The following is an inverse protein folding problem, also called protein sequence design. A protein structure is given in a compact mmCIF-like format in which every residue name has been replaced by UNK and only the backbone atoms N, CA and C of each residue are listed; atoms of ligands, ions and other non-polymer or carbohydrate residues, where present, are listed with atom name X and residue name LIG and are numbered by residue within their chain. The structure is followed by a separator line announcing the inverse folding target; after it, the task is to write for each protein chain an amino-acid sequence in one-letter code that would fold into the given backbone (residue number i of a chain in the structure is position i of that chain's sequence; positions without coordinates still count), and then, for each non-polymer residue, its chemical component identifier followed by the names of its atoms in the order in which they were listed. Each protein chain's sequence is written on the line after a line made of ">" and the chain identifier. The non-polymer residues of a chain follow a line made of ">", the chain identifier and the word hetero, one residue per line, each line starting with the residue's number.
data_IF_714336112703
#
_entry.id   IF_714336112703
#
_cell.length_a   1.000
_cell.length_b   1.000
_cell.length_c   1.000
_cell.angle_alpha   90.00
_cell.angle_beta   90.00
_cell.angle_gamma   90.00
#
_symmetry.space_group_name_H-M   'P 1'
#
loop_
_entity.id
_entity.type
_entity.pdbx_description
1 polymer ?
#
# COMPACT_ATOMS: atom_id res chain seq x y z
N UNK A 1 -17.56 4.49 -3.53
CA UNK A 1 -17.73 5.80 -2.28
C UNK A 1 -16.50 7.06 -2.45
N UNK A 2 -17.27 7.97 -2.51
CA UNK A 2 -16.57 9.30 -2.80
C UNK A 2 -15.78 9.99 -1.24
N UNK A 3 -14.38 10.03 -1.16
CA UNK A 3 -13.81 10.19 0.20
C UNK A 3 -12.99 11.79 -0.62
N UNK A 4 -13.20 12.72 0.74
CA UNK A 4 -12.42 14.02 0.59
C UNK A 4 -10.84 13.44 0.65
N UNK A 5 -9.75 14.07 -0.27
CA UNK A 5 -9.01 13.63 -0.31
C UNK A 5 -7.89 14.48 0.75
N UNK A 6 -8.40 15.90 0.76
CA UNK A 6 -7.42 16.82 1.99
C UNK A 6 -7.84 15.78 3.23
N UNK A 7 -9.05 15.92 3.34
CA UNK A 7 -9.54 14.94 4.88
C UNK A 7 -8.69 13.82 5.06
N UNK A 8 -9.07 13.30 4.11
CA UNK A 8 -8.32 12.07 4.20
C UNK A 8 -6.81 11.88 4.49
N UNK A 9 -5.94 13.04 3.86
CA UNK A 9 -4.78 13.25 4.17
C UNK A 9 -4.47 13.80 5.32
N UNK A 10 -5.11 14.76 5.98
CA UNK A 10 -5.10 15.51 6.75
C UNK A 10 -5.33 14.17 8.28
N UNK A 11 -6.34 13.45 8.11
CA UNK A 11 -6.61 12.42 8.92
C UNK A 11 -5.86 11.36 9.22
N UNK A 12 -4.90 10.95 8.35
CA UNK A 12 -3.99 9.87 8.13
C UNK A 12 -2.34 10.08 8.16
N UNK A 13 -2.21 11.36 7.74
CA UNK A 13 -1.07 11.75 7.69
C UNK A 13 -0.30 13.13 8.56
N UNK A 14 -1.62 13.62 9.05
CA UNK A 14 -1.22 14.93 10.10
C UNK A 14 -1.69 14.23 11.31
N UNK A 15 -0.40 14.11 11.91
CA UNK A 15 -0.03 13.32 13.49
C UNK A 15 -1.04 14.13 14.42
N UNK A 16 -2.35 14.00 14.96
CA UNK A 16 -3.29 14.54 15.95
C UNK A 16 -3.54 13.35 17.11
N UNK A 17 -2.53 13.66 18.63
CA UNK A 17 -3.01 12.76 19.68
C UNK A 17 -4.30 12.21 19.96
N UNK A 18 -4.72 13.21 19.08
CA UNK A 18 -6.45 13.15 20.10
C UNK A 18 -7.12 12.20 18.55
N UNK A 19 -6.60 11.63 17.67
CA UNK A 19 -7.40 11.27 16.82
C UNK A 19 -6.91 8.99 16.30
N UNK A 20 -5.36 9.39 17.34
CA UNK A 20 -4.68 8.25 17.09
C UNK A 20 -5.46 6.76 17.07
N UNK A 21 -6.71 6.67 17.61
CA UNK A 21 -7.05 5.25 18.26
C UNK A 21 -8.15 5.75 17.19
N UNK A 22 -8.65 6.54 16.48
CA UNK A 22 -9.85 6.11 15.45
C UNK A 22 -8.77 6.24 13.79
N UNK A 23 -8.09 6.63 13.79
CA UNK A 23 -7.08 6.52 13.01
C UNK A 23 -6.92 4.77 12.98
N UNK A 24 -6.25 4.35 14.01
CA UNK A 24 -6.18 2.72 13.65
C UNK A 24 -7.32 2.06 13.92
N UNK A 25 -8.31 2.69 14.28
CA UNK A 25 -9.83 1.52 14.09
C UNK A 25 -10.12 1.77 12.55
N UNK A 26 -10.21 2.83 12.15
CA UNK A 26 -10.82 3.37 10.96
C UNK A 26 -9.60 2.54 9.72
N UNK A 27 -8.45 2.33 9.82
CA UNK A 27 -7.70 1.84 8.95
C UNK A 27 -7.86 0.04 9.20
N UNK A 28 -7.74 -0.23 10.40
CA UNK A 28 -8.03 -1.60 10.40
C UNK A 28 -9.53 -2.08 9.42
N UNK A 29 -10.76 -1.39 9.65
CA UNK A 29 -12.00 -1.34 8.83
C UNK A 29 -12.00 -1.23 7.25
N UNK A 30 -10.95 -0.13 6.89
CA UNK A 30 -11.13 0.11 5.84
C UNK A 30 -9.67 0.27 4.62
N UNK A 31 -8.43 0.15 5.30
CA UNK A 31 -6.93 0.38 5.30
C UNK A 31 -6.84 -0.45 3.61
N UNK A 32 -7.08 -1.64 3.96
CA UNK A 32 -6.52 -3.03 2.66
C UNK A 32 -7.67 -2.43 1.63
N UNK A 33 -9.04 -1.85 1.79
CA UNK A 33 -9.54 -1.59 0.31
C UNK A 33 -9.40 -0.21 -0.05
N UNK A 34 -8.75 0.76 0.75
CA UNK A 34 -8.51 2.15 0.23
C UNK A 34 -7.32 1.77 -0.31
N UNK A 35 -6.07 0.80 0.05
CA UNK A 35 -4.84 1.60 -0.58
C UNK A 35 -4.87 0.61 -1.89
N UNK A 36 -5.60 -0.90 -1.99
CA UNK A 36 -5.58 -1.69 -3.38
C UNK A 36 -6.92 -0.44 -4.11
N UNK A 37 -8.09 0.50 -3.54
CA UNK A 37 -8.31 0.85 -4.90
C UNK A 37 -7.60 2.10 -5.11
N UNK A 38 -7.04 3.08 -3.92
CA UNK A 38 -6.09 3.88 -4.60
C UNK A 38 -5.32 3.82 -6.06
N UNK A 39 -4.91 1.93 -5.68
CA UNK A 39 -3.61 1.55 -6.61
C UNK A 39 -4.62 1.31 -8.03
N UNK A 40 -5.50 1.12 -7.88
CA UNK A 40 -6.42 0.21 -9.05
C UNK A 40 -7.31 1.99 -9.88
N UNK A 41 -7.53 3.07 -9.11
CA UNK A 41 -7.48 4.41 -9.41
C UNK A 41 -6.52 4.91 -10.04
N UNK A 42 -5.03 4.87 -9.56
CA UNK A 42 -3.98 5.37 -10.28
C UNK A 42 -3.42 4.69 -11.44
N UNK A 43 -4.15 3.71 -11.84
CA UNK A 43 -3.98 2.50 -13.10
C UNK A 43 -5.14 2.96 -13.87
N UNK A 44 -5.12 3.90 -13.80
CA UNK A 44 -6.89 3.91 -14.67
C UNK A 44 -7.64 3.35 -14.52
N UNK A 45 -8.32 2.15 -13.77
CA UNK A 45 -9.13 1.21 -13.88
C UNK A 45 -8.76 -0.08 -14.95
N UNK A 46 -7.63 -0.14 -15.61
CA UNK A 46 -6.71 -1.33 -16.01
C UNK A 46 -6.32 -2.17 -15.51
N UNK A 47 -6.62 -2.37 -13.91
CA UNK A 47 -6.04 -3.59 -13.23
C UNK A 47 -7.30 -3.90 -12.42
N UNK A 48 -7.36 -5.41 -11.92
CA UNK A 48 -8.07 -5.55 -11.49
C UNK A 48 -7.96 -5.89 -10.15
N UNK A 49 -8.56 -5.88 -8.83
CA UNK A 49 -8.55 -6.52 -7.53
C UNK A 49 -9.10 -8.14 -7.72
N UNK A 50 -8.66 -8.85 -7.18
CA UNK A 50 -8.79 -10.42 -7.38
C UNK A 50 -9.66 -10.94 -5.52
N UNK A 51 -10.50 -11.09 -5.52
CA UNK A 51 -11.02 -12.18 -4.23
C UNK A 51 -10.46 -12.99 -3.86
N UNK A 52 -9.39 -14.01 -4.70
CA UNK A 52 -8.74 -14.79 -4.34
C UNK A 52 -7.78 -14.60 -3.10
N UNK A 53 -7.64 -15.65 -2.37
CA UNK A 53 -6.42 -15.71 -1.06
C UNK A 53 -5.29 -15.83 -1.58
N UNK A 54 -4.31 -14.90 -1.29
CA UNK A 54 -2.86 -15.18 -1.25
C UNK A 54 -2.09 -16.15 -0.64
N UNK A 55 -2.22 -17.21 -1.02
CA UNK A 55 -1.69 -18.32 0.07
C UNK A 55 0.07 -18.58 -0.43
N UNK A 56 0.83 -19.17 0.97
CA UNK A 56 1.85 -19.81 0.02
C UNK A 56 1.30 -20.97 -0.45
N UNK A 57 3.00 -21.61 -1.55
CA UNK A 57 2.14 -22.44 -1.83
C UNK A 57 2.55 -24.17 -0.62
N UNK A 58 2.29 -23.83 0.53
CA UNK A 58 2.63 -24.83 0.87
C UNK A 58 1.97 -24.73 2.46
N UNK A 59 1.14 -25.43 2.97
CA UNK A 59 -0.04 -25.00 4.54
C UNK A 59 0.64 -24.61 5.73
N UNK A 60 1.83 -23.65 5.19
CA UNK A 60 2.77 -23.20 6.59
C UNK A 60 2.99 -22.13 6.20
N UNK A 61 2.85 -20.95 6.23
CA UNK A 61 3.50 -19.53 5.60
C UNK A 61 2.56 -18.46 5.94
N UNK A 62 3.17 -17.08 5.82
CA UNK A 62 2.44 -15.77 5.88
C UNK A 62 1.79 -15.91 4.70
N UNK A 63 0.64 -15.08 4.60
CA UNK A 63 -0.49 -15.15 3.50
C UNK A 63 0.16 -13.24 3.00
N UNK A 64 -0.63 -13.32 1.96
CA UNK A 64 -0.17 -11.48 1.06
C UNK A 64 -1.34 -11.33 1.51
N UNK A 65 -2.04 -9.99 0.91
CA UNK A 65 -3.15 -8.95 1.29
C UNK A 65 -4.31 -9.44 -0.18
N UNK A 66 -3.53 -9.04 -1.78
CA UNK A 66 -4.49 -9.19 -2.39
C UNK A 66 -3.48 -9.61 -3.37
N UNK A 67 -4.39 -10.40 -4.74
CA UNK A 67 -3.98 -10.30 -5.99
C UNK A 67 -4.68 -9.05 -7.05
N UNK A 68 -4.04 -8.56 -7.92
CA UNK A 68 -4.09 -7.63 -8.97
C UNK A 68 -3.52 -7.82 -9.88
N UNK A 69 -4.87 -7.92 -10.69
CA UNK A 69 -4.56 -8.69 -12.14
C UNK A 69 -4.43 -6.96 -13.17
N UNK A 70 -2.87 -7.18 -13.31
CA UNK A 70 -3.13 -5.75 -14.80
C UNK A 70 -3.33 -6.28 -15.93
N UNK A 71 -4.13 -6.18 -16.60
CA UNK A 71 -4.79 -6.40 -17.84
C UNK A 71 -3.89 -6.15 -19.10
N UNK A 72 -3.37 -4.80 -19.28
CA UNK A 72 -2.72 -4.24 -20.16
C UNK A 72 -1.53 -4.75 -20.09
N UNK A 73 -0.54 -5.14 -19.09
CA UNK A 73 0.87 -5.97 -19.53
C UNK A 73 0.97 -7.70 -18.92
N UNK A 74 -0.15 -8.36 -18.81
CA UNK A 74 -0.58 -9.49 -18.71
C UNK A 74 0.20 -10.22 -17.24
N UNK A 75 0.27 -9.27 -16.36
CA UNK A 75 1.02 -9.56 -14.99
C UNK A 75 -0.22 -9.74 -14.23
N UNK A 76 0.49 -10.72 -13.30
CA UNK A 76 -0.16 -10.62 -11.76
C UNK A 76 0.54 -10.45 -10.72
N UNK A 77 0.03 -9.09 -10.02
CA UNK A 77 0.65 -8.77 -9.03
C UNK A 77 0.28 -10.02 -7.46
N UNK A 78 1.23 -10.41 -6.97
CA UNK A 78 0.96 -10.32 -5.43
C UNK A 78 1.42 -9.53 -4.52
N UNK A 79 0.17 -8.72 -3.80
CA UNK A 79 0.36 -7.34 -2.79
C UNK A 79 0.75 -7.50 -1.64
N UNK A 80 1.19 -6.71 -0.79
CA UNK A 80 1.40 -6.85 0.32
C UNK A 80 1.09 -5.17 0.99
N UNK A 81 0.20 -5.19 1.99
CA UNK A 81 -0.12 -3.47 1.94
C UNK A 81 -0.46 -3.61 3.63
N UNK A 82 0.84 -1.95 3.72
CA UNK A 82 0.97 -1.85 4.83
C UNK A 82 0.45 -0.51 5.05
N UNK A 83 -0.56 -0.41 6.00
CA UNK A 83 -1.56 1.04 6.44
C UNK A 83 -0.72 2.45 7.32
N UNK A 84 0.79 1.83 7.50
CA UNK A 84 1.44 2.53 8.30
C UNK A 84 1.35 4.33 8.13
N UNK A 85 0.33 4.78 8.76
CA UNK A 85 -0.20 5.93 8.66
C UNK A 85 0.89 6.90 9.97
N UNK A 86 0.77 8.36 9.95
CA UNK A 86 1.69 9.06 10.71
C UNK A 86 1.65 8.86 12.00
N UNK A 87 0.38 7.98 12.84
CA UNK A 87 0.13 7.96 14.09
C UNK A 87 0.80 6.32 13.92
N UNK A 88 0.97 5.30 13.75
CA UNK A 88 1.61 4.54 13.70
C UNK A 88 3.28 4.90 14.17
N UNK A 89 3.73 3.51 15.11
CA UNK A 89 5.21 4.10 15.88
C UNK A 89 6.45 3.90 14.67
N UNK A 90 6.68 5.20 15.12
CA UNK A 90 7.75 5.86 14.15
C UNK A 90 7.51 6.57 12.95
N UNK A 91 6.03 6.82 13.31
CA UNK A 91 5.78 7.97 11.93
C UNK A 91 5.71 9.14 12.15
N UNK A 92 5.92 10.16 10.72
CA UNK A 92 6.14 11.34 11.26
C UNK A 92 4.79 12.02 10.46
N UNK A 93 4.45 13.35 10.97
CA UNK A 93 3.78 14.41 10.55
C UNK A 93 3.96 14.95 8.94
N UNK A 94 2.85 14.68 8.25
CA UNK A 94 3.11 15.83 6.99
C UNK A 94 1.77 16.17 6.52
N UNK A 95 1.92 17.32 6.62
CA UNK A 95 0.31 18.09 6.28
C UNK A 95 -0.24 17.74 4.56
N UNK A 96 -1.86 17.68 4.47
CA UNK A 96 -1.95 17.55 3.24
C UNK A 96 -1.59 18.81 2.56
N UNK A 97 -1.50 19.83 2.97
CA UNK A 97 -0.86 21.18 2.24
C UNK A 97 1.04 21.61 1.94
N UNK A 98 1.41 20.89 2.58
CA UNK A 98 3.21 20.96 3.10
C UNK A 98 4.17 20.99 1.39
N UNK A 99 4.79 22.10 2.16
CA UNK A 99 5.74 21.99 0.44
C UNK A 99 6.68 20.65 0.06
N UNK A 100 6.93 21.22 -1.39
CA UNK A 100 7.54 20.27 -1.80
C UNK A 100 8.54 19.96 -1.07
N UNK A 101 9.83 20.35 -0.66
CA UNK A 101 10.83 20.04 0.22
C UNK A 101 10.59 19.14 1.13
N UNK A 102 9.51 19.61 2.16
CA UNK A 102 9.16 19.28 3.14
C UNK A 102 8.47 17.65 2.70
N UNK A 103 8.00 17.77 1.80
CA UNK A 103 7.55 16.31 1.15
C UNK A 103 9.03 15.37 0.97
N UNK A 104 9.65 15.77 0.31
CA UNK A 104 10.62 15.22 -0.18
C UNK A 104 11.66 14.64 1.00
N UNK A 105 11.59 15.39 2.39
CA UNK A 105 12.36 15.08 3.27
C UNK A 105 11.91 13.88 4.06
N UNK A 106 9.98 13.71 4.28
CA UNK A 106 9.66 13.28 4.97
C UNK A 106 9.64 11.49 4.13
N UNK A 107 9.51 12.03 2.53
CA UNK A 107 9.84 10.74 1.86
C UNK A 107 11.06 10.12 2.10
N UNK A 108 12.21 10.66 2.18
CA UNK A 108 13.59 10.67 2.58
C UNK A 108 13.51 9.51 3.89
N UNK A 109 13.53 10.09 4.78
CA UNK A 109 13.36 9.53 6.15
C UNK A 109 12.01 8.14 6.17
N UNK A 110 11.09 7.92 5.25
CA UNK A 110 10.38 6.78 5.45
C UNK A 110 10.93 5.69 3.88
N UNK A 111 11.96 6.13 2.94
CA UNK A 111 12.24 5.32 2.55
C UNK A 111 14.08 4.69 3.26
N UNK A 112 14.56 5.61 3.97
CA UNK A 112 15.83 5.28 5.27
C UNK A 112 15.47 3.85 5.83
N UNK A 113 14.21 4.35 6.29
CA UNK A 113 13.65 3.59 7.77
C UNK A 113 13.14 2.26 7.25
N UNK A 114 12.46 2.22 5.69
CA UNK A 114 12.17 1.14 5.48
C UNK A 114 13.59 -0.01 4.82
N UNK A 115 14.62 0.98 3.88
CA UNK A 115 15.52 0.04 3.88
C UNK A 115 16.37 -0.19 5.03
N UNK A 116 16.93 0.22 6.20
CA UNK A 116 17.70 -0.41 7.37
C UNK A 116 16.84 -0.58 7.95
N UNK A 117 15.74 -1.10 8.15
CA UNK A 117 14.53 -2.19 8.91
C UNK A 117 14.00 -3.22 8.15
N UNK A 118 12.90 -2.71 7.16
CA UNK A 118 12.09 -4.06 7.06
C UNK A 118 12.67 -4.89 5.13
N UNK A 119 13.90 -4.01 4.78
CA UNK A 119 14.41 -4.57 3.50
C UNK A 119 16.05 -3.98 3.29
N UNK A 120 16.63 -4.55 5.05
CA UNK A 120 17.77 -4.65 5.03
C UNK A 120 18.00 -6.08 5.20
N UNK A 121 19.40 -6.47 5.02
CA UNK A 121 19.84 -7.97 5.90
C UNK A 121 19.67 -7.99 7.42
N UNK A 122 19.30 -6.78 8.27
CA UNK A 122 19.54 -6.84 9.78
C UNK A 122 17.74 -7.11 10.22
N UNK A 123 16.79 -7.34 8.87
CA UNK A 123 15.29 -7.85 9.12
C UNK A 123 15.38 -9.56 9.56
N UNK A 124 14.55 -10.08 10.22
CA UNK A 124 14.30 -11.71 10.10
C UNK A 124 13.81 -11.32 8.51
N UNK A 125 13.71 -12.20 8.05
CA UNK A 125 13.46 -12.37 6.43
C UNK A 125 13.07 -14.46 6.28
N UNK A 126 12.30 -14.26 6.01
CA UNK A 126 10.91 -13.35 5.19
C UNK A 126 10.32 -12.69 6.49
N UNK A 127 9.92 -11.33 6.72
CA UNK A 127 8.98 -10.78 8.12
C UNK A 127 7.94 -10.27 7.03
N UNK A 128 6.88 -9.43 7.66
CA UNK A 128 6.08 -8.75 7.34
C UNK A 128 5.82 -8.30 6.00
N UNK A 129 7.52 -7.23 5.43
CA UNK A 129 7.08 -6.62 4.25
C UNK A 129 7.82 -7.46 3.18
N UNK A 130 8.53 -8.26 3.64
CA UNK A 130 9.70 -9.41 2.57
C UNK A 130 9.51 -10.56 2.04
N UNK A 131 7.94 -10.73 2.95
CA UNK A 131 7.31 -12.15 2.31
C UNK A 131 6.65 -12.02 1.05
N UNK A 132 6.37 -10.51 0.74
CA UNK A 132 5.81 -10.39 -0.61
C UNK A 132 6.98 -10.82 -1.76
N UNK A 133 8.35 -11.18 -1.43
CA UNK A 133 9.33 -12.00 -2.45
C UNK A 133 8.78 -13.33 -2.53
N UNK A 134 8.45 -14.34 -1.50
CA UNK A 134 7.73 -14.80 -1.36
C UNK A 134 6.89 -15.62 -2.63
N UNK A 135 7.51 -16.84 -3.33
CA UNK A 135 6.74 -17.42 -4.07
C UNK A 135 4.96 -17.67 -3.57
N UNK A 136 4.34 -17.50 -4.22
CA UNK A 136 2.84 -17.75 -3.77
C UNK A 136 1.97 -18.69 -4.46
N UNK A 137 1.16 -19.42 -3.82
CA UNK A 137 0.50 -19.94 -5.02
C UNK A 137 -0.60 -19.43 -5.92
N UNK A 138 -0.66 -19.60 -7.04
CA UNK A 138 -1.28 -18.88 -8.27
C UNK A 138 -2.64 -19.47 -8.34
N UNK A 139 -3.49 -18.14 -8.04
CA UNK A 139 -4.77 -19.00 -8.49
C UNK A 139 -5.17 -19.35 -9.93
N UNK A 140 -6.07 -20.66 -10.12
CA UNK A 140 -6.36 -21.23 -10.74
C UNK A 140 -6.58 -21.13 -12.69
N UNK A 141 -7.05 -19.89 -12.17
CA UNK A 141 -7.15 -19.01 -13.59
C UNK A 141 -6.52 -18.18 -14.25
N UNK A 142 -5.33 -18.29 -13.55
CA UNK A 142 -4.17 -17.53 -13.48
C UNK A 142 -2.57 -17.96 -13.59
N UNK A 143 -2.67 -19.54 -13.74
CA UNK A 143 -1.41 -20.36 -13.89
C UNK A 143 -0.69 -20.19 -14.62
N UNK A 144 -0.60 -19.66 -15.51
CA UNK A 144 0.57 -19.18 -16.74
C UNK A 144 0.92 -17.80 -16.42
N UNK A 145 0.18 -17.23 -15.82
CA UNK A 145 0.35 -15.63 -15.69
C UNK A 145 1.85 -15.20 -14.92
N UNK A 146 2.92 -14.40 -15.43
CA UNK A 146 3.73 -13.47 -15.12
C UNK A 146 3.73 -13.20 -13.26
N UNK A 147 4.06 -13.71 -12.64
CA UNK A 147 3.69 -12.67 -11.17
C UNK A 147 5.01 -11.51 -10.78
N UNK A 148 4.74 -10.41 -10.19
CA UNK A 148 5.36 -9.44 -9.87
C UNK A 148 5.31 -8.80 -8.19
N UNK A 149 6.15 -9.04 -7.64
CA UNK A 149 6.00 -8.39 -6.51
C UNK A 149 5.54 -6.42 -6.48
N UNK A 150 4.37 -6.56 -5.66
CA UNK A 150 3.79 -4.93 -5.14
C UNK A 150 4.01 -5.02 -3.52
N UNK A 151 4.63 -3.61 -3.08
CA UNK A 151 4.59 -3.52 -2.07
C UNK A 151 3.23 -2.29 -2.49
N UNK A 152 2.27 -1.99 -1.12
CA UNK A 152 1.55 -0.64 -1.63
C UNK A 152 1.62 -0.80 0.01
N UNK A 153 2.32 0.90 0.20
CA UNK A 153 2.31 1.73 1.58
C UNK A 153 1.25 2.91 1.42
N UNK A 154 0.25 3.54 2.64
CA UNK A 154 0.04 4.23 3.04
C UNK A 154 1.04 5.74 2.96
N UNK A 155 1.88 5.42 3.85
CA UNK A 155 2.87 6.60 3.86
C UNK A 155 3.51 7.16 2.69
N UNK A 156 4.40 8.24 2.56
CA UNK A 156 4.42 9.34 1.32
C UNK A 156 5.94 8.19 1.37
N UNK A 157 6.21 7.16 0.55
CA UNK A 157 7.35 6.59 0.47
C UNK A 157 7.93 6.48 -1.38
N UNK A 158 8.67 6.41 -1.74
CA UNK A 158 9.90 6.32 -3.46
C UNK A 158 10.89 6.13 -3.34
N UNK A 159 11.51 5.33 -3.95
CA UNK A 159 12.55 5.30 -4.62
C UNK A 159 13.05 5.93 -5.67
N UNK A 160 11.99 6.31 -6.01
CA UNK A 160 12.40 7.75 -7.24
C UNK A 160 13.59 8.64 -7.08
N UNK A 161 14.25 9.20 -7.90
CA UNK A 161 15.47 10.32 -8.01
C UNK A 161 14.63 11.72 -7.42
N UNK A 162 13.47 11.63 -7.64
CA UNK A 162 12.71 13.03 -6.80
C UNK A 162 12.44 12.76 -6.42
N UNK A 163 11.56 11.88 -5.75
CA UNK A 163 11.27 11.13 -4.59
C UNK A 163 9.42 11.71 -4.10
N UNK A 164 8.94 12.18 -5.08
CA UNK A 164 7.74 12.29 -5.50
C UNK A 164 6.72 11.17 -6.58
N UNK A 165 7.22 10.46 -7.09
CA UNK A 165 6.26 9.70 -8.12
C UNK A 165 6.11 8.43 -6.85
N UNK A 166 4.24 8.45 -7.19
CA UNK A 166 3.94 7.46 -6.44
C UNK A 166 4.32 6.10 -6.62
N UNK A 167 4.59 5.20 -8.01
CA UNK A 167 5.06 4.16 -8.04
C UNK A 167 6.35 3.90 -8.44
N UNK A 168 7.41 3.50 -7.53
CA UNK A 168 9.08 3.44 -7.77
C UNK A 168 8.92 1.64 -8.15
N UNK A 169 10.41 1.43 -8.60
CA UNK A 169 10.72 -0.02 -9.05
C UNK A 169 12.35 0.07 -8.55
N UNK A 170 12.18 -0.86 -7.58
CA UNK A 170 13.58 -1.09 -6.70
C UNK A 170 14.00 -3.02 -7.31
N UNK A 171 15.41 -2.33 -7.40
CA UNK A 171 15.69 -3.89 -7.87
C UNK A 171 16.18 -4.97 -6.50
N UNK A 172 15.56 -6.09 -6.66
CA UNK A 172 15.66 -6.72 -5.22
C UNK A 172 17.12 -7.21 -5.22
N UNK A 173 18.16 -7.41 -6.36
CA UNK A 173 19.38 -7.35 -6.02
C UNK A 173 20.18 -6.33 -4.95
N UNK A 174 19.74 -5.50 -5.29
CA UNK A 174 20.18 -3.70 -5.00
C UNK A 174 19.59 -4.00 -3.06
N UNK A 175 19.12 -4.62 -2.68
CA UNK A 175 18.50 -4.89 -1.07
C UNK A 175 19.18 -5.42 -0.20
N UNK A 176 20.06 -6.62 -1.30
CA UNK A 176 20.84 -7.34 -0.22
C UNK A 176 20.34 -8.35 0.88
N UNK A 177 19.00 -8.85 0.29
CA UNK A 177 18.40 -9.83 1.17
C UNK A 177 18.57 -11.13 1.19
N UNK A 178 19.13 -11.55 2.77
CA UNK A 178 19.57 -12.91 3.14
C UNK A 178 18.38 -13.62 2.96
N UNK A 179 17.65 -13.90 1.68
CA UNK A 179 16.56 -15.09 1.23
C UNK A 179 16.76 -15.24 -0.09
N UNK A 180 16.47 -16.68 -0.56
CA UNK A 180 16.40 -16.53 -2.32
C UNK A 180 14.76 -16.34 -2.28
N UNK A 181 14.88 -15.80 -3.66
CA UNK A 181 13.58 -14.82 -4.40
C UNK A 181 13.79 -15.63 -5.98
N UNK A 182 13.08 -15.35 -6.57
CA UNK A 182 13.07 -15.68 -8.21
C UNK A 182 12.45 -14.49 -8.63
N UNK A 183 12.25 -13.16 -8.16
CA UNK A 183 11.71 -11.67 -8.23
C UNK A 183 12.97 -10.83 -8.55
N UNK A 184 13.03 -10.10 -9.74
CA UNK A 184 14.31 -9.44 -9.66
C UNK A 184 13.90 -8.01 -9.61
N UNK A 185 12.38 -7.78 -9.91
CA UNK A 185 12.11 -6.53 -9.30
C UNK A 185 11.43 -5.94 -8.11
N UNK A 186 10.73 -5.34 -7.21
CA UNK A 186 9.99 -4.61 -6.83
C UNK A 186 9.06 -3.41 -6.89
N UNK A 187 8.15 -3.87 -6.80
CA UNK A 187 7.75 -2.62 -6.87
C UNK A 187 6.75 -2.05 -5.53
N UNK A 188 6.83 -0.53 -5.47
CA UNK A 188 6.60 0.22 -4.90
C UNK A 188 5.79 1.29 -4.86
N UNK A 189 4.32 1.03 -4.15
CA UNK A 189 3.07 2.41 -4.45
C UNK A 189 3.03 3.02 -3.02
N UNK A 190 3.10 3.87 -3.45
CA UNK A 190 2.39 5.15 -1.83
C UNK A 190 1.56 5.74 -2.66
N UNK A 191 0.19 5.48 -1.45
CA UNK A 191 -1.17 5.93 -1.81
C UNK A 191 -0.61 7.52 -1.25
N UNK A 192 -0.37 7.87 0.19
CA UNK A 192 -0.41 8.98 0.45
C UNK A 192 0.49 10.17 -0.94
N UNK A 193 1.64 9.78 -1.55
CA UNK A 193 1.82 10.76 -2.56
C UNK A 193 1.13 10.59 -3.95
N UNK A 194 0.34 9.37 -4.27
CA UNK A 194 -0.84 9.74 -5.27
C UNK A 194 -1.42 10.72 -4.93
N UNK A 195 -2.10 10.79 -3.99
CA UNK A 195 -3.48 11.47 -3.83
C UNK A 195 -2.97 12.82 -2.95
N UNK A 196 -1.33 13.24 -2.79
CA UNK A 196 -0.67 14.47 -2.61
C UNK A 196 -1.21 15.17 -4.17
N UNK A 197 -0.55 14.19 -5.18
CA UNK A 197 -0.57 14.55 -6.43
C UNK A 197 -2.27 14.95 -7.28
N UNK A 198 -3.26 13.90 -6.66
CA UNK A 198 -4.34 14.47 -7.34
C UNK A 198 -4.59 15.65 -6.70
N UNK A 199 -4.37 15.88 -5.60
CA UNK A 199 -4.84 17.02 -4.83
C UNK A 199 -3.88 18.63 -4.80
N UNK A 200 -2.66 18.54 -5.18
CA UNK A 200 -1.86 19.49 -5.69
C UNK A 200 -1.78 19.70 -7.33
N UNK A 201 -1.18 18.46 -8.04
CA UNK A 201 -0.36 18.62 -9.38
C UNK A 201 -1.53 17.87 -10.06
N UNK A 202 -2.49 17.78 -10.08
CA UNK A 202 -3.77 17.19 -11.20
C UNK A 202 -4.85 17.96 -11.45
N UNK A 203 -5.65 18.55 -10.71
CA UNK A 203 -6.51 19.26 -11.06
C UNK A 203 -7.83 20.05 -9.78
N UNK A 204 -7.03 19.99 -8.65
CA UNK A 204 -7.66 20.90 -7.09
C UNK A 204 -8.82 19.50 -6.93
N UNK A 205 -8.14 18.37 -7.33
CA UNK A 205 -9.50 17.24 -7.26
C UNK A 205 -9.78 17.04 -5.54
N UNK A 206 -10.77 17.06 -5.14
CA UNK A 206 -10.94 17.56 -3.78
C UNK A 206 -11.58 16.13 -3.32
N UNK A 207 -12.40 15.31 -4.25
CA UNK A 207 -12.88 13.90 -3.77
C UNK A 207 -12.15 12.61 -4.85
N UNK A 208 -11.95 11.83 -4.43
CA UNK A 208 -11.54 10.34 -5.14
C UNK A 208 -12.62 9.55 -4.97
N UNK A 209 -12.83 8.85 -6.16
CA UNK A 209 -14.10 7.44 -6.03
C UNK A 209 -13.22 6.43 -6.31
N UNK A 210 -13.77 5.14 -4.86
CA UNK A 210 -12.53 4.18 -4.82
C UNK A 210 -13.77 3.41 -4.38
N UNK A 211 -13.58 1.87 -5.06
CA UNK A 211 -14.16 0.64 -4.70
C UNK A 211 -14.31 0.14 -3.59
N UNK A 212 -15.01 0.14 -2.42
CA UNK A 212 -14.82 -0.43 -1.40
C UNK A 212 -15.59 -1.54 -0.80
N UNK A 213 -15.53 -2.67 -1.69
CA UNK A 213 -16.47 -3.73 -1.38
C UNK A 213 -16.88 -4.80 0.13
N UNK A 214 -15.55 -4.55 0.46
CA UNK A 214 -15.33 -5.52 1.66
C UNK A 214 -15.81 -4.34 3.00
N UNK A 215 -14.77 -3.14 3.02
CA UNK A 215 -15.70 -2.05 3.50
C UNK A 215 -17.02 -1.95 3.60
N UNK A 216 -17.99 -1.96 2.84
CA UNK A 216 -19.20 -2.20 3.10
C UNK A 216 -19.42 -2.72 3.78
N UNK A 217 -19.07 -4.12 3.24
CA UNK A 217 -19.60 -5.66 4.03
C UNK A 217 -19.61 -5.44 5.43
N UNK A 218 -18.10 -4.87 5.80
CA UNK A 218 -17.69 -4.73 7.37
C UNK A 218 -18.38 -3.88 7.94
N UNK A 219 -19.07 -2.86 7.66
CA UNK A 219 -19.88 -1.68 8.04
C UNK A 219 -21.21 -2.44 8.11
N UNK A 220 -22.10 -3.35 7.32
CA UNK A 220 -23.40 -4.16 7.47
C UNK A 220 -22.81 -5.35 8.79
N UNK A 221 -21.69 -5.59 8.47
CA UNK A 221 -21.68 -6.67 9.94
C UNK A 221 -22.00 -5.73 11.39
N UNK A 222 -20.96 -4.68 10.94
CA UNK A 222 -21.14 -3.59 12.22
C UNK A 222 -22.48 -3.37 12.67
N UNK A 223 -23.41 -2.96 12.08
CA UNK A 223 -24.73 -2.45 12.28
C UNK A 223 -25.41 -3.45 12.42
N UNK A 224 -25.37 -4.74 12.24
CA UNK A 224 -25.70 -6.28 12.88
C UNK A 224 -25.40 -6.26 14.57
N UNK A 225 -24.58 -5.74 14.64
CA UNK A 225 -23.90 -6.01 15.93
C UNK A 225 -24.19 -4.96 16.77
N UNK A 226 -24.31 -3.97 16.46
CA UNK A 226 -24.76 -2.65 17.36
C UNK A 226 -26.29 -2.31 17.39
N UNK A 227 -26.97 -3.33 18.05
CA UNK A 227 -28.54 -3.35 18.04
C UNK A 227 -29.11 -2.11 19.01
N UNK A 228 -29.69 -1.32 18.61
CA UNK A 228 -30.87 -0.45 18.78
C UNK A 228 -32.10 -1.23 19.65
#
# INVERSE_FOLDING_TARGET
>A
MKLNIKELLDFLDDKKDSQMGDANAIIAVLGEDLNASAYKHFRGGKVEILNDSVLPGTNKGKRLDRWILDKTNNNLFQCEIKNWAATAIGGKSLKSDASIEETKKIVEYYWKRELNNNLSSKGEHPNGVTKVLLKMKLPDKHSKIKVQPLLIYWMPISSDIDGLHPLSVVSVKSLHLPMVTEFSKLYVFSVSLYLRQLYKNGKGQKLIDIDTPHFEHRIKILNKLGDK
#
